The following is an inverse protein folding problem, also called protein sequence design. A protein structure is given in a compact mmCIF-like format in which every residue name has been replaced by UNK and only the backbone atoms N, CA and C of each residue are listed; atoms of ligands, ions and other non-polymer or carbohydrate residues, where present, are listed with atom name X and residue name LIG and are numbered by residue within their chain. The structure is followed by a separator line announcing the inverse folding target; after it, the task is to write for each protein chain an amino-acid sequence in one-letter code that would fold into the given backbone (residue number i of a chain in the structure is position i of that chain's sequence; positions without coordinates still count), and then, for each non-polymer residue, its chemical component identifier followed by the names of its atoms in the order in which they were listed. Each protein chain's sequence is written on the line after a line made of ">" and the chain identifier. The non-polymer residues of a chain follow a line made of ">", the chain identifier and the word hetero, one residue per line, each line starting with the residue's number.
data_IF_659234750522
#
_entry.id   IF_659234750522
#
_cell.length_a   1.000
_cell.length_b   1.000
_cell.length_c   1.000
_cell.angle_alpha   90.00
_cell.angle_beta   90.00
_cell.angle_gamma   90.00
#
_symmetry.space_group_name_H-M   'P 1'
#
loop_
_entity.id
_entity.type
_entity.pdbx_description
1 polymer ?
#
# COMPACT_ATOMS: atom_id res chain seq x y z
N UNK A 1 31.84 -13.66 22.19
CA UNK A 1 30.58 -14.32 22.13
C UNK A 1 29.82 -13.35 22.54
N UNK A 2 29.57 -11.81 21.95
CA UNK A 2 28.80 -10.70 21.77
C UNK A 2 28.38 -9.92 20.50
N UNK A 3 27.20 -10.03 19.84
CA UNK A 3 26.49 -9.76 18.43
C UNK A 3 25.13 -10.06 18.49
N UNK A 4 24.59 -8.92 19.04
CA UNK A 4 23.57 -9.14 19.14
C UNK A 4 22.68 -8.97 17.53
N UNK A 5 21.54 -9.70 17.85
CA UNK A 5 20.54 -9.71 16.88
C UNK A 5 19.34 -10.76 17.01
N UNK A 6 18.81 -10.72 18.28
CA UNK A 6 17.16 -11.08 18.20
C UNK A 6 16.51 -9.89 17.55
N UNK A 7 16.12 -10.11 16.05
CA UNK A 7 15.16 -9.08 15.62
C UNK A 7 14.01 -9.25 16.54
N UNK A 8 13.91 -8.90 17.53
CA UNK A 8 13.08 -8.47 18.16
C UNK A 8 11.47 -7.98 16.81
N UNK A 9 11.12 -9.10 16.30
CA UNK A 9 9.19 -8.99 16.13
C UNK A 9 8.44 -8.68 17.04
N UNK A 10 8.99 -7.31 17.67
CA UNK A 10 7.82 -7.01 18.61
C UNK A 10 6.76 -6.64 17.56
N UNK A 11 5.79 -7.34 17.78
CA UNK A 11 4.25 -7.25 17.02
C UNK A 11 3.49 -5.96 17.73
N UNK A 12 4.34 -4.38 18.05
CA UNK A 12 3.67 -3.66 18.60
C UNK A 12 1.90 -3.77 17.76
N UNK A 13 1.12 -3.25 18.26
CA UNK A 13 -0.21 -3.07 18.31
C UNK A 13 -0.86 -2.96 16.93
N UNK A 14 -1.31 -3.85 15.67
CA UNK A 14 -1.16 -3.03 14.60
C UNK A 14 -1.06 -1.88 13.98
N UNK A 15 0.25 -1.36 13.71
CA UNK A 15 0.30 0.23 13.91
C UNK A 15 -0.61 0.53 12.50
N UNK A 16 -1.43 1.26 12.55
CA UNK A 16 -2.12 2.13 11.70
C UNK A 16 -1.09 2.65 10.36
N UNK A 17 -1.25 2.35 9.45
CA UNK A 17 0.28 2.92 8.58
C UNK A 17 0.43 4.55 8.43
N UNK A 18 1.10 5.25 8.41
CA UNK A 18 1.08 6.52 8.24
C UNK A 18 0.27 6.87 6.83
N UNK A 19 -0.26 7.89 6.41
CA UNK A 19 -1.17 8.48 5.72
C UNK A 19 0.23 8.86 4.35
N UNK A 20 -0.44 8.24 2.94
CA UNK A 20 1.07 8.44 2.47
C UNK A 20 1.76 7.07 2.25
N UNK A 21 1.37 6.62 2.68
CA UNK A 21 2.37 4.90 2.77
C UNK A 21 1.56 4.22 1.80
N UNK A 22 2.63 3.49 0.63
CA UNK A 22 2.07 2.97 -0.08
C UNK A 22 1.87 0.76 0.26
N UNK A 23 0.39 0.79 -0.12
CA UNK A 23 -0.26 -0.23 0.16
C UNK A 23 -1.23 -1.02 -0.82
N UNK A 24 -0.71 -2.30 -0.42
CA UNK A 24 -0.92 -3.29 -1.49
C UNK A 24 -2.37 -3.33 -1.26
N UNK A 25 -3.95 -3.64 -1.95
CA UNK A 25 -5.29 -4.20 -1.80
C UNK A 25 -4.83 -5.97 -2.94
N UNK A 26 -4.66 -6.79 -2.08
CA UNK A 26 -4.95 -8.02 -2.26
C UNK A 26 -6.39 -9.01 -2.16
N UNK A 27 -7.38 -7.98 -2.22
CA UNK A 27 -8.59 -8.45 -2.37
C UNK A 27 -9.10 -8.66 -3.72
N UNK A 28 -8.46 -8.52 -5.20
CA UNK A 28 -8.20 -8.56 -5.89
C UNK A 28 -6.81 -8.41 -6.74
N UNK A 29 -6.21 -8.18 -8.22
CA UNK A 29 -5.63 -8.29 -9.23
C UNK A 29 -4.11 -7.37 -8.54
N UNK A 30 -3.97 -7.11 -6.85
CA UNK A 30 -3.19 -6.85 -6.72
C UNK A 30 -2.77 -4.97 -6.93
N UNK A 31 -4.32 -4.39 -6.73
CA UNK A 31 -4.41 -2.50 -6.62
C UNK A 31 -3.72 -1.95 -5.39
N UNK A 32 -2.39 -1.30 -6.03
CA UNK A 32 -1.33 -0.33 -5.23
C UNK A 32 -2.32 1.41 -4.74
N UNK A 33 -2.35 1.23 -3.69
CA UNK A 33 -3.06 2.89 -3.32
C UNK A 33 -2.24 3.47 -1.82
N UNK A 34 -2.11 4.95 -1.72
CA UNK A 34 -1.74 5.60 -0.76
C UNK A 34 -2.57 5.08 0.42
N UNK A 35 -2.35 4.94 1.40
CA UNK A 35 -3.36 4.76 2.54
C UNK A 35 -3.37 6.22 2.90
N UNK A 36 -5.09 6.62 3.32
CA UNK A 36 -5.30 7.97 3.85
C UNK A 36 -6.08 8.00 5.08
N UNK A 37 -6.91 6.67 5.30
CA UNK A 37 -7.41 6.44 6.57
C UNK A 37 -7.68 5.55 7.08
N UNK A 38 -8.83 5.24 7.69
CA UNK A 38 -9.40 4.57 8.27
C UNK A 38 -10.87 4.84 7.80
N UNK A 39 -11.69 4.23 7.20
CA UNK A 39 -13.01 4.19 7.40
C UNK A 39 -14.51 3.53 7.27
N UNK A 40 -14.33 3.36 8.95
CA UNK A 40 -14.76 2.43 10.39
C UNK A 40 -13.81 1.44 9.81
N UNK A 41 -14.37 0.16 9.96
CA UNK A 41 -13.61 -1.18 9.46
C UNK A 41 -12.65 -1.30 8.42
N UNK A 42 -12.81 -0.76 7.50
CA UNK A 42 -12.05 -0.63 6.16
C UNK A 42 -11.02 0.34 6.17
N UNK A 43 -9.80 0.30 5.74
CA UNK A 43 -9.13 1.50 4.68
C UNK A 43 -9.45 1.77 3.81
N UNK A 44 -9.05 3.30 3.82
CA UNK A 44 -8.83 4.53 2.72
C UNK A 44 -7.81 4.28 1.82
N UNK A 45 -8.23 3.94 0.98
CA UNK A 45 -7.05 4.25 -0.24
C UNK A 45 -7.14 4.71 -1.09
N UNK A 46 -6.15 5.43 -1.89
CA UNK A 46 -6.42 6.49 -3.00
C UNK A 46 -5.28 6.42 -4.14
N UNK A 47 -5.69 6.13 -5.29
CA UNK A 47 -4.93 4.96 -6.48
C UNK A 47 -3.93 6.35 -6.19
N UNK A 48 -2.71 5.89 -6.93
CA UNK A 48 -1.08 6.80 -6.84
C UNK A 48 -1.02 7.86 -8.69
N UNK A 49 -2.22 6.66 -9.95
CA UNK A 49 -2.32 7.12 -10.93
C UNK A 49 -2.86 8.49 -10.80
N UNK A 50 -4.37 8.28 -9.58
CA UNK A 50 -5.74 9.21 -10.26
C UNK A 50 -6.01 7.66 -10.34
N UNK A 51 -7.67 8.89 -10.05
CA UNK A 51 -9.04 7.93 -10.09
C UNK A 51 -9.75 7.49 -8.89
N UNK A 52 -10.71 6.47 -8.84
CA UNK A 52 -11.46 6.72 -8.01
C UNK A 52 -10.81 5.73 -6.62
N UNK A 53 -10.68 6.55 -5.12
CA UNK A 53 -10.28 6.23 -4.00
C UNK A 53 -11.39 5.29 -3.50
N UNK A 54 -11.02 4.18 -3.00
CA UNK A 54 -11.73 2.98 -2.24
C UNK A 54 -11.48 2.29 -0.93
N UNK A 55 -12.69 1.47 -0.50
CA UNK A 55 -12.14 1.37 1.15
C UNK A 55 -11.82 0.32 0.53
N UNK A 56 -10.76 -0.71 1.52
CA UNK A 56 -10.03 -1.67 1.38
C UNK A 56 -10.05 -2.50 2.42
N UNK A 57 -10.10 -3.95 2.96
CA UNK A 57 -10.43 -4.69 4.64
C UNK A 57 -8.60 -4.72 4.82
N UNK A 58 -8.70 -4.33 5.83
CA UNK A 58 -7.16 -4.37 6.56
C UNK A 58 -6.40 -5.64 6.34
N UNK A 59 -7.20 -6.40 6.64
CA UNK A 59 -6.46 -7.98 6.39
C UNK A 59 -6.22 -9.02 5.04
N UNK A 60 -6.96 -7.70 4.25
CA UNK A 60 -6.15 -7.94 2.26
C UNK A 60 -5.10 -7.23 1.88
N UNK A 61 -4.54 -6.05 3.24
CA UNK A 61 -3.78 -4.62 2.55
C UNK A 61 -2.68 -4.84 3.50
N UNK A 62 -1.53 -5.16 2.77
CA UNK A 62 -0.23 -4.88 3.13
C UNK A 62 0.65 -3.97 2.95
N UNK A 63 1.67 -3.36 3.34
CA UNK A 63 2.73 -2.54 2.85
C UNK A 63 3.21 -3.02 1.56
N UNK A 64 3.47 -2.08 0.64
CA UNK A 64 4.28 -2.60 -0.26
C UNK A 64 5.32 -2.81 -0.09
N UNK A 65 6.26 -3.54 -0.70
CA UNK A 65 7.43 -3.97 -1.00
C UNK A 65 8.15 -2.58 -1.84
N UNK A 66 9.48 -2.87 -1.85
CA UNK A 66 10.24 -1.54 -1.90
C UNK A 66 10.08 -1.99 -3.54
N UNK A 67 10.25 -3.33 -4.17
CA UNK A 67 10.11 -3.87 -5.58
C UNK A 67 9.00 -3.63 -6.03
N UNK A 68 7.44 -3.48 -5.14
CA UNK A 68 6.10 -3.37 -5.98
C UNK A 68 6.31 -1.22 -5.68
N UNK A 69 6.74 -0.91 -4.76
CA UNK A 69 6.67 0.75 -4.70
C UNK A 69 7.03 0.85 -5.90
N UNK A 70 8.24 0.45 -6.42
CA UNK A 70 8.99 0.76 -8.03
C UNK A 70 8.08 0.48 -9.03
N UNK A 71 7.25 -1.02 -9.40
CA UNK A 71 6.15 -1.60 -9.89
C UNK A 71 5.27 -0.58 -10.27
N UNK A 72 4.61 0.04 -8.90
CA UNK A 72 3.61 0.68 -9.08
C UNK A 72 3.74 2.04 -9.57
N UNK A 73 5.22 2.60 -9.14
CA UNK A 73 5.82 3.95 -9.81
C UNK A 73 5.80 3.65 -11.24
N UNK A 74 6.20 1.84 -12.16
CA UNK A 74 6.39 2.23 -13.31
C UNK A 74 5.21 2.06 -14.01
N UNK A 75 3.67 1.39 -13.75
CA UNK A 75 2.47 1.02 -14.13
C UNK A 75 2.03 2.32 -13.93
N UNK A 76 2.64 3.61 -13.03
CA UNK A 76 2.07 5.02 -13.48
C UNK A 76 2.78 5.97 -14.95
N UNK A 77 3.99 5.11 -14.55
CA UNK A 77 4.50 5.18 -15.85
C UNK A 77 3.27 4.55 -17.50
N UNK A 78 3.25 3.04 -17.31
CA UNK A 78 2.34 2.48 -17.98
C UNK A 78 1.32 3.23 -18.79
N UNK A 79 0.74 3.99 -17.62
CA UNK A 79 -1.01 3.80 -17.78
C UNK A 79 -0.88 5.25 -18.53
N UNK A 80 0.14 6.55 -17.87
CA UNK A 80 0.39 7.77 -19.00
C UNK A 80 0.38 7.38 -20.20
N UNK A 81 1.37 6.28 -20.73
CA UNK A 81 1.80 5.91 -22.03
C UNK A 81 0.79 5.47 -22.87
N UNK A 82 -0.60 4.96 -22.10
CA UNK A 82 -1.73 4.13 -22.50
C UNK A 82 -2.94 5.38 -22.72
N UNK A 83 -2.53 6.53 -22.62
CA UNK A 83 -3.80 7.60 -22.58
C UNK A 83 -4.83 7.25 -21.76
N UNK A 84 -4.62 6.31 -20.65
CA UNK A 84 -5.47 6.22 -19.76
C UNK A 84 -5.99 6.95 -18.56
N UNK A 85 -4.78 8.44 -18.63
CA UNK A 85 -4.89 9.36 -17.50
C UNK A 85 -5.22 10.31 -18.60
N UNK A 86 -6.25 11.06 -18.29
CA UNK A 86 -6.21 12.65 -18.24
C UNK A 86 -6.09 13.61 -17.17
#
# INVERSE_FOLDING_TARGET
>A
MSGESVLAHSQEPPHLPTPGTLMVDTSGEGRVGEFRGTAGPYWYLRPVCGGTEWEAVPEDVRPATPAECLSARTARENARSRGEVV
#
